data_IF_469184869560
#
_entry.id   IF_469184869560
#
_cell.length_a   1.000
_cell.length_b   1.000
_cell.length_c   1.000
_cell.angle_alpha   90.00
_cell.angle_beta   90.00
_cell.angle_gamma   90.00
#
_symmetry.space_group_name_H-M   'P 1'
#
loop_
_entity.id
_entity.type
_entity.pdbx_description
1 polymer ?
#
# COMPACT_ATOMS: atom_id res chain seq x y z
N UNK A 1 -2.51 5.19 19.23
CA UNK A 1 -2.48 5.02 17.67
C UNK A 1 -1.70 3.31 17.80
N UNK A 2 -2.06 2.46 18.70
CA UNK A 2 -1.81 0.97 19.05
C UNK A 2 -2.35 0.14 18.15
N UNK A 3 -3.94 0.60 17.69
CA UNK A 3 -4.64 -0.70 16.88
C UNK A 3 -3.87 -0.57 15.56
N UNK A 4 -4.34 0.72 15.29
CA UNK A 4 -4.08 1.27 13.35
C UNK A 4 -2.73 0.78 12.82
N UNK A 5 -1.67 0.61 13.21
CA UNK A 5 -0.19 0.28 13.33
C UNK A 5 -0.38 -1.78 13.09
N UNK A 6 -1.13 -2.00 14.00
CA UNK A 6 -0.92 -3.70 14.69
C UNK A 6 -2.04 -4.15 13.61
N UNK A 7 -3.53 -3.67 12.87
CA UNK A 7 -4.07 -4.22 12.20
C UNK A 7 -3.74 -3.87 10.42
N UNK A 8 -3.26 -2.97 10.00
CA UNK A 8 -3.12 -2.27 8.98
C UNK A 8 -1.45 -3.19 8.08
N UNK A 9 -0.08 -3.15 8.85
CA UNK A 9 1.07 -3.28 8.61
C UNK A 9 0.77 -4.89 8.23
N UNK A 10 0.42 -5.72 9.47
CA UNK A 10 0.43 -7.42 9.76
C UNK A 10 -0.36 -7.65 8.22
N UNK A 11 -1.46 -6.95 7.83
CA UNK A 11 -2.41 -7.22 7.25
C UNK A 11 -2.29 -7.39 5.70
N UNK A 12 -1.33 -6.34 5.41
CA UNK A 12 -0.81 -6.35 3.89
C UNK A 12 0.50 -7.15 3.92
N UNK A 13 1.15 -7.17 5.00
CA UNK A 13 2.20 -8.27 4.42
C UNK A 13 1.81 -9.62 4.97
N UNK A 14 0.67 -10.04 5.49
CA UNK A 14 0.58 -11.50 4.71
C UNK A 14 0.17 -11.46 3.46
N UNK A 15 -0.66 -10.67 3.26
CA UNK A 15 -1.12 -10.76 1.51
C UNK A 15 -0.28 -10.74 0.52
N UNK A 16 0.54 -9.82 1.38
CA UNK A 16 2.22 -9.75 0.28
C UNK A 16 2.84 -11.14 -0.21
N UNK A 17 3.09 -11.80 1.38
CA UNK A 17 3.30 -13.26 1.53
C UNK A 17 2.39 -14.55 0.82
N UNK A 18 1.32 -14.04 0.80
CA UNK A 18 0.79 -15.27 0.09
C UNK A 18 0.42 -15.00 -1.02
N UNK A 19 0.46 -13.50 -1.52
CA UNK A 19 0.62 -13.91 -3.49
C UNK A 19 2.14 -13.99 -4.10
N UNK A 20 3.00 -13.59 -3.04
CA UNK A 20 4.69 -14.66 -3.70
C UNK A 20 5.03 -15.44 -3.53
N UNK A 21 3.98 -16.52 -2.69
CA UNK A 21 3.78 -18.09 -2.47
C UNK A 21 3.55 -18.67 -3.90
N UNK A 22 2.97 -17.50 -4.63
CA UNK A 22 2.27 -18.05 -5.65
C UNK A 22 3.03 -18.74 -6.87
N UNK A 23 2.79 -19.03 -7.44
CA UNK A 23 4.09 -20.04 -9.02
C UNK A 23 4.56 -18.32 -9.50
N UNK A 24 3.36 -17.37 -9.83
CA UNK A 24 3.65 -15.60 -10.53
C UNK A 24 4.74 -15.12 -9.46
N UNK A 25 4.06 -15.48 -8.12
CA UNK A 25 5.00 -14.35 -7.09
C UNK A 25 6.31 -14.91 -6.95
N UNK A 26 6.90 -16.33 -7.47
CA UNK A 26 8.20 -16.49 -7.40
C UNK A 26 9.06 -15.96 -8.73
N UNK A 27 8.44 -15.33 -9.56
CA UNK A 27 9.03 -15.05 -10.96
C UNK A 27 9.46 -13.48 -9.71
N UNK A 28 8.26 -12.79 -9.56
CA UNK A 28 8.62 -11.89 -8.85
C UNK A 28 9.64 -11.52 -7.57
N UNK A 29 9.61 -12.52 -6.94
CA UNK A 29 10.71 -12.89 -6.08
C UNK A 29 11.72 -12.82 -6.68
N UNK A 30 12.45 -13.45 -7.53
CA UNK A 30 13.25 -13.89 -8.17
C UNK A 30 13.73 -12.23 -8.60
N UNK A 31 12.95 -11.56 -9.06
CA UNK A 31 13.16 -10.28 -10.15
C UNK A 31 13.83 -9.41 -8.71
N UNK A 32 12.95 -9.31 -7.73
CA UNK A 32 12.96 -8.34 -6.32
C UNK A 32 14.24 -8.70 -6.08
N UNK A 33 14.99 -10.26 -6.13
CA UNK A 33 16.30 -10.42 -5.35
C UNK A 33 17.49 -10.06 -6.11
N UNK A 34 17.52 -10.38 -7.35
CA UNK A 34 18.40 -9.68 -8.39
C UNK A 34 18.44 -8.07 -8.02
N UNK A 35 17.44 -7.37 -8.26
CA UNK A 35 17.39 -5.31 -7.88
C UNK A 35 17.79 -5.43 -6.69
N UNK A 36 17.79 -6.48 -5.70
CA UNK A 36 18.58 -6.23 -4.09
C UNK A 36 19.90 -6.19 -4.34
N UNK A 37 20.26 -7.36 -5.38
CA UNK A 37 21.92 -7.87 -5.33
C UNK A 37 22.24 -6.28 -6.05
N UNK A 38 22.19 -6.38 -6.86
CA UNK A 38 22.75 -5.16 -8.09
C UNK A 38 22.34 -3.89 -7.27
N UNK A 39 21.64 -3.65 -6.21
CA UNK A 39 21.65 -1.97 -5.71
C UNK A 39 23.11 -2.61 -4.44
N UNK A 40 23.01 -3.67 -3.91
CA UNK A 40 23.67 -3.87 -2.66
C UNK A 40 24.81 -4.83 -2.91
N UNK A 41 26.08 -4.53 -4.13
CA UNK A 41 27.15 -5.45 -4.37
C UNK A 41 27.83 -6.42 -2.96
N UNK A 42 28.10 -5.60 -2.23
CA UNK A 42 28.63 -6.08 -0.71
C UNK A 42 28.07 -6.96 0.05
N UNK A 43 26.52 -7.05 -0.23
CA UNK A 43 25.76 -8.10 0.39
C UNK A 43 25.25 -7.00 2.36
N UNK A 44 25.44 -5.68 2.48
CA UNK A 44 25.06 -4.46 3.15
C UNK A 44 23.72 -3.89 2.89
N UNK A 45 22.37 -5.17 2.17
CA UNK A 45 21.74 -4.25 2.25
C UNK A 45 20.28 -4.77 3.52
N UNK A 46 20.62 -5.39 4.38
CA UNK A 46 20.18 -5.88 5.47
C UNK A 46 19.99 -4.65 6.73
N UNK A 47 21.59 -3.83 6.99
CA UNK A 47 21.82 -2.89 7.56
C UNK A 47 21.57 -1.29 6.64
N UNK A 48 21.15 -1.45 5.75
CA UNK A 48 21.39 -0.11 5.12
C UNK A 48 19.63 0.24 4.84
N UNK A 49 19.00 -0.69 4.54
CA UNK A 49 17.70 -0.80 4.39
C UNK A 49 16.91 0.00 5.32
N UNK A 50 17.40 0.34 6.64
CA UNK A 50 16.78 1.44 7.60
C UNK A 50 16.80 2.68 7.30
N UNK A 51 18.20 3.09 6.44
CA UNK A 51 18.11 4.25 6.39
C UNK A 51 17.89 5.08 4.93
N UNK A 52 17.92 3.97 4.24
CA UNK A 52 17.81 4.56 2.40
C UNK A 52 17.09 3.18 1.59
N UNK A 53 16.19 3.85 0.80
CA UNK A 53 15.29 3.05 0.11
C UNK A 53 15.76 2.94 -1.42
N UNK A 54 16.57 2.71 -1.60
CA UNK A 54 17.21 2.73 -3.29
C UNK A 54 17.04 1.96 -4.30
N UNK A 55 16.43 0.70 -3.49
CA UNK A 55 15.82 -0.44 -4.57
C UNK A 55 14.93 -0.06 -5.67
N UNK A 56 14.29 0.52 -6.58
CA UNK A 56 12.90 1.13 -7.38
C UNK A 56 11.87 -0.06 -7.28
N UNK A 57 12.79 -1.45 -7.77
CA UNK A 57 11.73 -2.24 -7.70
C UNK A 57 11.04 -2.99 -6.48
N UNK A 58 11.48 -2.93 -5.36
CA UNK A 58 11.21 -2.74 -3.76
C UNK A 58 10.09 -2.27 -4.01
N UNK A 59 10.47 -0.72 -4.03
CA UNK A 59 8.94 0.84 -3.65
C UNK A 59 8.14 0.23 -4.83
N UNK A 60 8.20 -0.37 -5.84
CA UNK A 60 7.26 -0.62 -6.54
C UNK A 60 6.55 -1.92 -6.03
N UNK A 61 7.70 -3.02 -5.61
CA UNK A 61 6.41 -4.14 -5.50
C UNK A 61 5.83 -3.94 -3.95
N UNK A 62 5.87 -3.02 -2.78
CA UNK A 62 5.10 -2.55 -1.62
C UNK A 62 3.74 -2.17 -2.53
N UNK A 63 4.25 -0.80 -3.54
CA UNK A 63 3.19 0.25 -4.13
C UNK A 63 2.19 -1.22 -4.31
N UNK A 64 2.42 -2.05 -5.24
CA UNK A 64 1.42 -2.98 -6.18
C UNK A 64 1.01 -3.80 -4.95
N UNK A 65 1.49 -4.23 -3.86
CA UNK A 65 1.03 -5.34 -3.15
C UNK A 65 -0.36 -4.69 -2.20
N UNK A 66 -0.30 -3.16 -1.83
CA UNK A 66 -0.59 -1.93 -1.35
C UNK A 66 -1.69 -1.77 -2.23
N UNK A 67 -1.88 -1.64 -3.88
CA UNK A 67 -2.84 -2.18 -4.30
C UNK A 67 -3.69 -2.95 -5.33
N UNK A 68 -2.92 -4.02 -4.61
CA UNK A 68 -3.59 -5.37 -5.06
C UNK A 68 -4.69 -6.00 -4.02
N UNK A 69 -4.08 -5.83 -2.61
CA UNK A 69 -4.74 -5.91 -1.79
C UNK A 69 -4.66 -4.53 -1.09
N UNK A 70 -5.84 -3.65 -1.32
CA UNK A 70 -6.02 -2.75 -0.01
C UNK A 70 -6.83 -3.33 1.21
N UNK A 71 -6.44 -2.95 2.36
CA UNK A 71 -6.70 -3.64 3.68
C UNK A 71 -7.70 -2.79 4.27
N UNK A 72 -7.95 -1.47 3.72
CA UNK A 72 -9.02 -0.32 3.94
C UNK A 72 -9.54 -0.47 2.87
N UNK A 73 -10.75 -0.72 2.18
CA UNK A 73 -11.36 -0.78 0.82
C UNK A 73 -12.29 0.32 1.33
N UNK A 74 -12.59 0.98 2.26
CA UNK A 74 -13.53 1.59 2.42
C UNK A 74 -12.80 2.92 3.37
N UNK A 75 -13.27 4.33 2.91
CA UNK A 75 -11.85 5.09 4.01
C UNK A 75 -13.05 5.19 5.08
N UNK A 76 -12.07 5.92 6.20
CA UNK A 76 -12.75 5.90 7.32
C UNK A 76 -13.79 7.40 7.07
N UNK A 77 -14.82 7.58 7.54
CA UNK A 77 -15.82 8.58 7.21
C UNK A 77 -15.50 10.14 7.59
N UNK A 78 -15.38 10.92 6.44
CA UNK A 78 -15.30 12.07 6.62
C UNK A 78 -16.60 13.06 6.47
N UNK A 79 -16.69 13.88 7.17
CA UNK A 79 -18.11 14.80 7.48
C UNK A 79 -17.69 16.12 7.19
N UNK A 80 -18.50 16.38 6.10
CA UNK A 80 -18.65 18.28 5.60
C UNK A 80 -19.07 18.96 6.83
N UNK A 81 -18.07 19.94 7.05
CA UNK A 81 -17.92 21.19 7.74
C UNK A 81 -18.78 22.56 7.47
N UNK A 82 -19.12 22.16 6.13
CA UNK A 82 -20.42 23.43 5.25
C UNK A 82 -20.83 22.79 3.93
N UNK A 83 -21.61 23.45 3.76
CA UNK A 83 -21.86 23.17 2.20
C UNK A 83 -21.03 22.67 1.13
N UNK A 84 -21.17 22.20 -0.22
CA UNK A 84 -20.52 21.90 -0.84
C UNK A 84 -20.80 21.72 -2.18
N UNK A 85 -20.72 22.53 -3.07
CA UNK A 85 -21.29 22.69 -4.69
C UNK A 85 -20.20 21.42 -5.24
N UNK A 86 -21.10 20.66 -6.22
CA UNK A 86 -20.33 19.66 -6.90
C UNK A 86 -21.18 19.26 -8.04
N UNK A 87 -20.57 19.58 -9.42
CA UNK A 87 -21.35 19.08 -10.19
C UNK A 87 -23.13 19.59 -10.32
N UNK A 88 -22.91 20.92 -10.02
CA UNK A 88 -24.33 21.73 -9.65
C UNK A 88 -25.25 21.30 -8.70
N UNK A 89 -24.84 19.96 -7.79
CA UNK A 89 -25.79 19.69 -6.49
C UNK A 89 -24.98 20.72 -5.10
N UNK A 90 -25.85 21.02 -4.67
CA UNK A 90 -25.67 21.28 -3.00
C UNK A 90 -25.70 20.03 -1.99
N UNK A 91 -24.14 19.83 -1.77
CA UNK A 91 -24.40 18.70 -0.61
C UNK A 91 -24.27 19.30 0.80
N UNK A 92 -25.60 19.01 1.90
CA UNK A 92 -25.55 20.12 2.72
C UNK A 92 -24.03 19.69 3.96
N UNK A 93 -23.82 20.65 4.49
CA UNK A 93 -23.52 20.67 5.88
C UNK A 93 -23.64 19.30 6.52
N UNK A 94 -22.71 18.78 7.09
CA UNK A 94 -22.82 17.47 7.89
C UNK A 94 -23.24 16.57 7.10
N UNK A 95 -23.02 16.12 6.14
CA UNK A 95 -22.99 14.91 5.11
C UNK A 95 -21.99 13.98 5.31
N UNK A 96 -21.93 12.97 5.72
CA UNK A 96 -21.13 11.69 5.93
C UNK A 96 -20.66 11.08 4.25
N UNK A 97 -19.60 11.29 3.85
CA UNK A 97 -18.81 10.66 3.18
C UNK A 97 -18.05 9.50 3.08
N UNK A 98 -18.21 8.93 2.61
CA UNK A 98 -17.34 7.28 2.58
C UNK A 98 -16.74 6.98 1.04
N UNK A 99 -14.93 7.47 0.95
CA UNK A 99 -14.26 7.12 -0.30
C UNK A 99 -14.08 5.78 -0.49
N UNK A 100 -14.70 5.21 -1.60
CA UNK A 100 -14.72 4.20 -1.78
C UNK A 100 -13.80 4.05 -3.27
N UNK A 101 -13.05 2.59 -2.87
CA UNK A 101 -11.88 2.49 -4.22
C UNK A 101 -12.51 2.53 -5.39
N UNK A 102 -12.86 2.51 -5.99
CA UNK A 102 -12.91 2.81 -7.93
C UNK A 102 -12.12 1.09 -8.00
N UNK A 103 -13.12 0.45 -8.92
CA UNK A 103 -12.36 -0.76 -9.31
C UNK A 103 -11.74 -0.70 -10.56
N UNK A 104 -11.04 -1.75 -10.46
CA UNK A 104 -9.83 -1.48 -11.43
C UNK A 104 -10.22 -1.75 -13.08
#
# INVERSE_FOLDING_TARGET
>A
MVSAGLDTVPGNLIMGIAYLSSKHGREIQQRTYDAIMEAYPNGDAWEKCLVEEKVPYVTALVKEILRFWTVIPICLPRVSVKDIQWEGATIPAGTTFYMVRPDP
#
